data_IF_276952402598
#
_entry.id   IF_276952402598
#
_cell.length_a   1.000
_cell.length_b   1.000
_cell.length_c   1.000
_cell.angle_alpha   90.00
_cell.angle_beta   90.00
_cell.angle_gamma   90.00
#
_symmetry.space_group_name_H-M   'P 1'
#
loop_
_entity.id
_entity.type
_entity.pdbx_description
1 polymer ?
#
# COMPACT_ATOMS: atom_id res chain seq x y z
N UNK A 1 -8.90 -28.32 41.97
CA UNK A 1 -9.48 -27.71 41.43
C UNK A 1 -8.94 -26.24 40.87
N UNK A 2 -8.11 -25.84 41.65
CA UNK A 2 -6.77 -24.60 41.08
C UNK A 2 -6.18 -24.79 39.93
N UNK A 3 -5.64 -25.92 39.78
CA UNK A 3 -4.24 -26.52 38.99
C UNK A 3 -5.16 -26.86 37.98
N UNK A 4 -6.42 -27.06 37.60
CA UNK A 4 -7.04 -27.07 36.39
C UNK A 4 -7.01 -25.60 35.64
N UNK A 5 -7.56 -24.49 36.66
CA UNK A 5 -7.85 -23.27 36.26
C UNK A 5 -6.53 -22.88 35.58
N UNK A 6 -5.50 -23.21 36.26
CA UNK A 6 -4.14 -22.42 35.86
C UNK A 6 -3.73 -23.12 34.31
N UNK A 7 -3.86 -23.91 34.46
CA UNK A 7 -3.60 -24.57 33.07
C UNK A 7 -4.46 -24.30 31.56
N UNK A 8 -5.71 -23.89 32.45
CA UNK A 8 -6.48 -23.13 31.02
C UNK A 8 -6.25 -22.14 30.67
N UNK A 9 -6.00 -21.48 31.63
CA UNK A 9 -5.31 -19.69 31.98
C UNK A 9 -3.91 -19.32 30.59
N UNK A 10 -3.44 -21.08 30.90
CA UNK A 10 -1.75 -21.13 30.19
C UNK A 10 -2.41 -21.14 28.93
N UNK A 11 -2.99 -21.73 28.66
CA UNK A 11 -3.60 -22.75 27.23
C UNK A 11 -4.06 -21.55 26.59
N UNK A 12 -4.95 -20.73 26.88
CA UNK A 12 -5.66 -19.19 26.60
C UNK A 12 -4.87 -18.39 26.27
N UNK A 13 -3.76 -18.09 27.21
CA UNK A 13 -2.68 -17.06 27.01
C UNK A 13 -1.88 -17.66 25.75
N UNK A 14 -2.03 -18.75 25.77
CA UNK A 14 -0.55 -19.08 24.46
C UNK A 14 -1.30 -18.75 22.97
N UNK A 15 -2.69 -19.71 23.38
CA UNK A 15 -3.42 -19.62 22.04
C UNK A 15 -3.45 -17.42 21.67
N UNK A 16 -3.87 -17.08 22.57
CA UNK A 16 -4.22 -15.61 22.29
C UNK A 16 -2.61 -15.26 21.66
N UNK A 17 -1.68 -15.40 22.19
CA UNK A 17 -0.45 -15.42 21.39
C UNK A 17 0.07 -15.97 20.67
N UNK A 18 -0.49 -16.83 19.78
CA UNK A 18 -0.09 -17.70 18.39
C UNK A 18 -0.98 -17.05 17.69
N UNK A 19 -2.13 -16.56 17.99
CA UNK A 19 -3.18 -15.73 17.21
C UNK A 19 -2.89 -14.73 16.34
N UNK A 20 -2.36 -13.82 17.66
CA UNK A 20 -1.51 -12.19 17.70
C UNK A 20 -0.62 -12.46 16.52
N UNK A 21 0.26 -13.67 16.89
CA UNK A 21 1.92 -13.45 15.76
C UNK A 21 1.19 -14.32 14.25
N UNK A 22 0.19 -15.11 14.18
CA UNK A 22 -0.05 -15.10 12.98
C UNK A 22 -0.87 -14.21 12.45
N UNK A 23 -1.52 -13.01 13.42
CA UNK A 23 -1.99 -11.99 12.48
C UNK A 23 -1.03 -11.17 12.19
N UNK A 24 -0.29 -10.93 13.29
CA UNK A 24 0.86 -10.04 13.12
C UNK A 24 2.18 -9.91 11.95
N UNK A 25 1.94 -11.38 11.41
CA UNK A 25 2.66 -11.68 10.15
C UNK A 25 2.04 -11.87 9.19
N UNK A 26 0.89 -11.51 8.97
CA UNK A 26 -0.08 -11.13 8.32
C UNK A 26 -0.06 -10.06 7.61
N UNK A 27 -0.30 -9.35 8.26
CA UNK A 27 -0.43 -8.12 8.27
C UNK A 27 1.19 -7.41 7.59
N UNK A 28 1.88 -7.90 8.41
CA UNK A 28 3.30 -7.65 7.51
C UNK A 28 3.74 -8.05 6.16
N UNK A 29 2.83 -8.97 5.81
CA UNK A 29 3.04 -9.67 4.35
C UNK A 29 2.31 -8.58 3.52
N UNK A 30 0.64 -8.65 3.88
CA UNK A 30 0.14 -7.58 3.11
C UNK A 30 0.28 -6.32 2.82
N UNK A 31 1.66 -5.23 4.23
CA UNK A 31 2.10 -4.34 3.76
C UNK A 31 2.98 -4.55 2.83
N UNK A 32 3.83 -5.46 2.63
CA UNK A 32 5.01 -6.16 1.82
C UNK A 32 4.74 -5.75 0.30
N UNK A 33 3.43 -7.17 0.47
CA UNK A 33 3.01 -7.24 -1.18
C UNK A 33 2.27 -5.66 -1.60
N UNK A 34 1.83 -4.74 -1.00
CA UNK A 34 1.19 -3.36 -1.18
C UNK A 34 2.48 -2.71 -1.55
N UNK A 35 3.50 -2.63 -0.76
CA UNK A 35 4.89 -1.97 -1.40
C UNK A 35 5.28 -2.19 -2.56
N UNK A 36 5.42 -4.11 -2.74
CA UNK A 36 6.17 -4.35 -4.45
C UNK A 36 5.05 -3.73 -5.33
N UNK A 37 3.72 -4.21 -5.25
CA UNK A 37 2.68 -3.60 -6.33
C UNK A 37 2.67 -2.32 -6.51
N UNK A 38 2.99 -1.14 -5.29
CA UNK A 38 3.16 0.19 -5.68
C UNK A 38 4.47 0.60 -6.21
N UNK A 39 5.59 0.19 -5.75
CA UNK A 39 6.74 0.35 -7.30
C UNK A 39 6.39 -0.51 -8.55
N UNK A 40 6.50 -1.68 -8.47
CA UNK A 40 5.97 -2.12 -9.23
C UNK A 40 5.19 -1.14 -10.55
N UNK A 41 3.99 -0.80 -10.15
CA UNK A 41 3.19 0.61 -11.17
C UNK A 41 3.85 1.68 -11.06
N UNK A 42 4.51 1.89 -10.10
CA UNK A 42 5.48 3.05 -10.36
C UNK A 42 6.54 3.39 -11.39
N UNK A 43 7.26 1.84 -11.71
CA UNK A 43 8.19 1.45 -12.31
C UNK A 43 7.14 1.77 -14.03
N UNK A 44 6.34 0.91 -13.92
CA UNK A 44 5.26 0.62 -15.20
C UNK A 44 4.97 2.01 -15.89
N UNK A 45 4.73 3.18 -15.09
CA UNK A 45 3.87 4.11 -14.87
C UNK A 45 5.41 5.18 -15.54
N UNK A 46 6.37 5.01 -14.88
CA UNK A 46 7.73 5.59 -15.34
C UNK A 46 8.28 5.24 -16.50
N UNK A 47 8.41 3.79 -17.01
CA UNK A 47 8.76 3.47 -18.05
C UNK A 47 7.90 3.70 -19.52
N UNK A 48 6.25 3.43 -19.00
CA UNK A 48 5.24 3.66 -20.25
C UNK A 48 4.66 4.69 -19.98
N UNK A 49 4.46 5.37 -18.87
CA UNK A 49 3.13 6.43 -19.45
C UNK A 49 4.13 7.34 -19.33
N UNK A 50 5.09 7.99 -18.47
CA UNK A 50 5.47 8.85 -18.66
C UNK A 50 6.14 9.90 -19.79
N UNK A 51 6.59 8.94 -20.63
CA UNK A 51 7.27 9.03 -21.57
C UNK A 51 6.19 9.94 -23.01
N UNK A 52 4.90 9.10 -22.67
CA UNK A 52 3.73 9.30 -23.83
C UNK A 52 3.43 11.00 -23.06
N UNK A 53 3.01 10.93 -22.26
CA UNK A 53 3.32 12.61 -20.98
C UNK A 53 4.60 13.85 -22.23
N UNK A 54 5.80 13.27 -21.78
CA UNK A 54 6.03 14.17 -22.29
C UNK A 54 5.73 14.61 -24.12
N UNK A 55 6.22 13.58 -24.45
CA UNK A 55 6.38 13.28 -26.31
C UNK A 55 4.44 14.21 -26.68
N UNK A 56 3.75 14.34 -25.67
CA UNK A 56 2.34 14.72 -25.88
C UNK A 56 2.66 16.39 -25.89
N UNK A 57 3.05 16.83 -24.70
CA UNK A 57 3.36 18.20 -24.05
C UNK A 57 4.65 19.03 -24.78
N UNK A 58 5.55 18.36 -25.78
CA UNK A 58 6.75 18.31 -26.52
C UNK A 58 5.91 18.95 -28.02
N UNK A 59 5.05 18.10 -28.20
CA UNK A 59 4.46 18.35 -29.88
C UNK A 59 3.81 19.52 -30.16
N UNK A 60 3.92 20.38 -30.86
CA UNK A 60 3.42 21.29 -31.58
C UNK A 60 2.27 20.35 -32.11
N UNK A 61 0.49 20.85 -32.11
CA UNK A 61 -0.62 20.31 -32.78
C UNK A 61 -0.54 21.07 -33.83
N UNK A 62 -0.75 20.51 -34.97
CA UNK A 62 -1.36 20.50 -36.56
C UNK A 62 -2.58 21.00 -36.88
N UNK A 63 -3.52 20.59 -35.90
CA UNK A 63 -4.52 21.33 -35.62
C UNK A 63 -5.51 21.30 -34.61
N UNK A 64 -6.81 21.58 -34.24
CA UNK A 64 -7.45 21.65 -33.37
C UNK A 64 -7.69 20.35 -32.88
N UNK A 65 -8.18 19.36 -33.55
CA UNK A 65 -8.41 17.55 -33.17
C UNK A 65 -6.88 17.33 -32.74
N UNK A 66 -6.02 17.38 -33.08
CA UNK A 66 -4.49 16.81 -32.64
C UNK A 66 -4.08 17.14 -31.35
N UNK A 67 -4.51 18.96 -31.05
CA UNK A 67 -4.46 19.32 -29.80
C UNK A 67 -5.40 18.79 -28.43
N UNK A 68 -6.72 18.22 -28.95
CA UNK A 68 -7.81 18.10 -28.11
C UNK A 68 -7.16 16.38 -27.87
N UNK A 69 -6.72 15.75 -28.70
CA UNK A 69 -5.88 14.49 -28.87
C UNK A 69 -4.85 14.12 -27.25
N UNK A 70 -3.97 15.13 -27.77
CA UNK A 70 -3.15 15.13 -26.95
C UNK A 70 -3.23 15.81 -25.55
N UNK A 71 -4.38 16.64 -25.25
CA UNK A 71 -4.31 17.22 -24.49
C UNK A 71 -5.48 16.35 -23.31
N UNK A 72 -6.04 15.22 -24.06
CA UNK A 72 -6.72 13.90 -23.44
C UNK A 72 -5.44 12.48 -23.03
N UNK A 73 -4.32 12.30 -23.92
CA UNK A 73 -3.14 11.67 -23.46
C UNK A 73 -2.59 12.08 -21.97
N UNK A 74 -2.65 13.51 -22.03
CA UNK A 74 -1.79 14.08 -20.76
C UNK A 74 -2.66 13.92 -19.37
N UNK A 75 -3.97 14.36 -20.19
CA UNK A 75 -5.55 14.06 -18.91
C UNK A 75 -5.60 12.41 -18.15
N UNK A 76 -5.10 11.32 -19.05
CA UNK A 76 -5.45 10.27 -18.65
C UNK A 76 -3.90 10.21 -18.33
N UNK A 77 -2.70 10.19 -18.58
CA UNK A 77 -1.36 9.97 -17.98
C UNK A 77 -1.66 10.90 -16.78
N UNK A 78 -1.96 11.91 -16.37
CA UNK A 78 -2.11 12.45 -15.20
C UNK A 78 -3.23 11.92 -14.34
N UNK A 79 -4.13 11.22 -14.69
CA UNK A 79 -5.22 10.81 -14.08
C UNK A 79 -4.46 9.15 -13.26
N UNK A 80 -3.98 8.84 -13.81
CA UNK A 80 -2.73 7.08 -13.58
C UNK A 80 -2.13 7.58 -12.73
N UNK A 81 -0.94 8.85 -12.95
CA UNK A 81 -0.13 9.13 -11.56
C UNK A 81 -0.79 9.55 -10.33
N UNK A 82 -2.13 10.00 -10.57
CA UNK A 82 -2.83 10.88 -9.05
C UNK A 82 -3.34 9.10 -8.30
N UNK A 83 -3.65 8.34 -9.34
CA UNK A 83 -3.64 6.74 -8.44
C UNK A 83 -2.66 5.88 -8.06
N UNK A 84 -1.12 6.04 -8.85
CA UNK A 84 -0.35 5.63 -8.11
C UNK A 84 -0.10 6.18 -7.05
N UNK A 85 0.05 8.41 -6.46
CA UNK A 85 0.67 8.66 -5.54
C UNK A 85 -0.87 8.29 -4.33
N UNK A 86 -1.86 7.93 -4.60
CA UNK A 86 -3.12 7.30 -3.35
C UNK A 86 -2.13 6.30 -2.94
N UNK A 87 -2.45 5.09 -3.93
CA UNK A 87 -1.36 3.80 -3.34
C UNK A 87 -0.24 3.61 -2.61
N UNK A 88 0.39 4.89 -3.03
CA UNK A 88 1.66 4.95 -2.16
C UNK A 88 1.30 5.14 -0.77
N UNK A 89 0.67 6.20 -0.69
CA UNK A 89 0.22 7.06 0.04
C UNK A 89 -0.66 6.03 1.08
N UNK A 90 -1.20 5.15 0.95
CA UNK A 90 -2.59 4.12 1.68
C UNK A 90 -1.23 3.00 2.08
N UNK A 91 -0.40 2.60 1.34
CA UNK A 91 1.21 1.95 2.05
C UNK A 91 1.97 2.67 3.13
N UNK A 92 2.12 4.26 3.19
CA UNK A 92 2.57 4.91 3.88
C UNK A 92 2.02 5.19 5.44
N UNK A 93 0.44 4.99 4.66
CA UNK A 93 -0.79 5.17 6.01
C UNK A 93 -0.57 3.37 6.85
N UNK A 94 -0.85 2.76 6.05
CA UNK A 94 -0.66 1.31 6.46
C UNK A 94 0.60 1.05 7.82
N UNK A 95 1.58 1.32 6.67
CA UNK A 95 2.70 1.27 8.06
C UNK A 95 3.17 2.06 9.18
N UNK A 96 2.11 3.41 9.30
CA UNK A 96 1.88 3.98 10.20
C UNK A 96 0.70 3.74 11.17
N UNK A 97 -0.27 3.10 10.89
CA UNK A 97 -1.25 2.11 11.48
C UNK A 97 -0.34 1.37 12.04
N UNK A 98 -0.04 0.51 11.28
CA UNK A 98 0.59 -1.05 11.83
C UNK A 98 1.43 -0.60 12.96
N UNK A 99 2.67 0.32 12.51
CA UNK A 99 3.47 0.70 13.97
C UNK A 99 2.61 1.15 15.16
N UNK A 100 1.54 1.64 15.14
CA UNK A 100 1.26 2.31 16.38
C UNK A 100 0.03 1.15 16.59
N UNK A 101 0.12 -0.14 16.14
CA UNK A 101 -0.81 -1.59 16.36
C UNK A 101 -0.46 -1.94 16.68
N UNK A 102 1.67 -2.19 16.57
CA UNK A 102 2.55 -3.07 17.43
C UNK A 102 2.38 -2.22 18.84
N UNK A 103 3.10 -0.82 18.97
CA UNK A 103 3.33 -0.16 19.93
C UNK A 103 2.08 -0.38 20.92
N UNK A 104 0.70 -0.49 20.57
CA UNK A 104 -0.55 -0.74 21.81
C UNK A 104 -0.61 -2.24 22.21
N UNK A 105 0.04 -3.05 21.44
CA UNK A 105 0.24 -4.64 21.69
C UNK A 105 1.48 -4.75 22.63
N UNK A 106 2.67 -3.94 22.49
CA UNK A 106 4.06 -3.95 22.88
C UNK A 106 3.18 -3.78 24.49
N UNK A 107 2.72 -2.98 24.87
CA UNK A 107 2.34 -2.08 26.28
C UNK A 107 1.17 -3.07 26.65
N UNK A 108 0.33 -3.65 26.08
CA UNK A 108 -0.90 -4.74 26.50
C UNK A 108 -0.12 -5.73 27.51
N UNK A 109 0.89 -6.19 26.94
CA UNK A 109 1.94 -7.25 27.23
C UNK A 109 2.80 -6.95 28.39
N UNK A 110 3.06 -5.92 28.47
CA UNK A 110 3.82 -5.11 29.69
C UNK A 110 3.19 -5.06 30.89
#
# INVERSE_FOLDING_TARGET
MWHNVAQRAAAAVALMGATVSGTYLTVELAISHAEDAAALDRQAWTTNMLPLKLEAQGRSPADEEERARLALVVAQVDAAEARLLAAEKDVIDMKISWRETQQKVQTFFQ
#
